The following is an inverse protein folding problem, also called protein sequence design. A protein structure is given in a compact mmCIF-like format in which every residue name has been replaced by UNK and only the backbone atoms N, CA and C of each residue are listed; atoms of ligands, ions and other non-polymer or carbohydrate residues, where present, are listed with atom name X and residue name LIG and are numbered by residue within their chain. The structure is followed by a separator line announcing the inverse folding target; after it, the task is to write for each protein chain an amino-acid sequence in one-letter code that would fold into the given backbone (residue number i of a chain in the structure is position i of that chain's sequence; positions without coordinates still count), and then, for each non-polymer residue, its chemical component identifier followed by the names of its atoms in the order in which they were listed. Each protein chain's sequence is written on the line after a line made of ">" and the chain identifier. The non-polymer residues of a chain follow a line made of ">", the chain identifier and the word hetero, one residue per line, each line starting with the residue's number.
data_IF_677757761513
#
_entry.id   IF_677757761513
#
_cell.length_a   1.000
_cell.length_b   1.000
_cell.length_c   1.000
_cell.angle_alpha   90.00
_cell.angle_beta   90.00
_cell.angle_gamma   90.00
#
_symmetry.space_group_name_H-M   'P 1'
#
loop_
_entity.id
_entity.type
_entity.pdbx_description
1 polymer ?
#
# COMPACT_ATOMS: atom_id res chain seq x y z
N UNK A 1 -8.11 -0.46 19.97
CA UNK A 1 -7.22 0.50 18.50
C UNK A 1 -6.92 -0.72 18.03
N UNK A 2 -7.03 -0.82 16.37
CA UNK A 2 -6.16 -1.70 15.81
C UNK A 2 -4.74 -0.91 16.01
N UNK A 3 -3.58 -2.29 15.48
CA UNK A 3 -2.32 -2.08 15.51
C UNK A 3 -2.17 -2.11 13.75
N UNK A 4 -2.28 -0.80 13.60
CA UNK A 4 -1.56 -0.59 12.43
C UNK A 4 -0.20 0.35 11.80
N UNK A 5 0.73 0.35 12.65
CA UNK A 5 1.96 1.37 11.70
C UNK A 5 2.54 1.65 10.90
N UNK A 6 3.03 2.39 10.68
CA UNK A 6 3.71 2.48 9.77
C UNK A 6 4.81 3.53 9.54
N UNK A 7 5.68 3.48 8.57
CA UNK A 7 7.01 4.21 8.92
C UNK A 7 7.07 4.96 7.48
N UNK A 8 7.55 6.30 7.45
CA UNK A 8 7.63 7.25 6.51
C UNK A 8 8.49 8.38 6.69
N UNK A 9 9.23 8.79 5.70
CA UNK A 9 10.12 9.84 5.98
C UNK A 9 9.04 10.95 5.41
N UNK A 10 9.06 12.01 6.45
CA UNK A 10 8.53 13.49 6.24
C UNK A 10 9.56 14.44 6.08
N UNK A 11 9.21 15.09 4.85
CA UNK A 11 9.95 16.34 4.38
C UNK A 11 9.97 17.35 5.11
N UNK A 12 10.79 18.18 5.75
CA UNK A 12 10.24 19.49 7.01
C UNK A 12 11.61 20.84 6.29
N UNK A 13 10.97 21.73 6.81
CA UNK A 13 12.13 22.95 6.99
C UNK A 13 13.25 22.25 7.32
N UNK A 14 13.73 21.62 8.74
CA UNK A 14 14.86 21.27 9.41
C UNK A 14 15.13 20.51 8.81
N UNK A 15 15.07 19.71 7.45
CA UNK A 15 15.38 18.34 6.58
C UNK A 15 14.35 17.03 6.66
N UNK A 16 15.09 16.03 6.65
CA UNK A 16 14.10 14.43 6.63
C UNK A 16 13.97 13.86 7.82
N UNK A 17 12.89 14.39 7.93
CA UNK A 17 12.51 13.62 9.36
C UNK A 17 11.90 11.87 9.30
N UNK A 18 11.88 11.10 10.43
CA UNK A 18 10.78 9.75 10.08
C UNK A 18 10.12 9.81 11.03
N UNK A 19 8.82 9.46 10.72
CA UNK A 19 7.69 9.73 11.24
C UNK A 19 7.44 7.66 11.64
N UNK A 20 7.12 7.35 12.65
CA UNK A 20 6.25 6.19 13.25
C UNK A 20 5.18 6.18 13.80
N UNK A 21 3.72 5.96 13.08
CA UNK A 21 2.59 6.29 13.25
C UNK A 21 1.56 5.03 13.68
N UNK A 22 1.09 5.18 14.54
CA UNK A 22 -0.33 4.27 14.39
C UNK A 22 -1.47 4.83 13.89
N UNK A 23 -1.99 4.43 12.40
CA UNK A 23 -2.62 5.03 11.36
C UNK A 23 -3.89 4.02 12.14
N UNK A 24 -4.05 3.19 12.89
CA UNK A 24 -5.08 2.79 13.72
C UNK A 24 -5.53 3.56 14.92
N UNK A 25 -5.02 4.77 15.18
CA UNK A 25 -5.43 5.69 15.95
C UNK A 25 -6.36 6.29 15.32
N UNK A 26 -6.23 6.56 14.05
CA UNK A 26 -7.55 7.24 13.53
C UNK A 26 -8.84 7.33 13.42
N UNK A 27 -9.09 5.99 13.56
CA UNK A 27 -10.69 5.54 13.71
C UNK A 27 -11.04 6.12 15.35
N UNK A 28 -10.77 6.16 16.32
CA UNK A 28 -10.40 6.77 17.95
C UNK A 28 -10.41 7.99 18.44
N UNK A 29 -9.21 8.69 17.56
CA UNK A 29 -8.89 10.12 17.53
C UNK A 29 -9.55 11.20 18.74
N UNK A 30 -10.67 11.33 16.94
CA UNK A 30 -11.69 12.21 17.76
C UNK A 30 -12.32 11.86 18.84
N UNK A 31 -12.62 10.99 19.15
CA UNK A 31 -13.54 10.38 20.38
C UNK A 31 -12.95 10.12 21.62
N UNK A 32 -11.56 10.01 21.34
CA UNK A 32 -10.29 9.56 22.78
C UNK A 32 -10.92 10.09 24.06
N UNK A 33 -11.33 9.78 24.84
CA UNK A 33 -11.47 11.14 26.05
C UNK A 33 -10.19 11.11 27.04
N UNK A 34 -9.05 10.93 26.70
CA UNK A 34 -7.28 11.17 26.48
C UNK A 34 -7.30 12.60 26.22
N UNK A 35 -7.33 13.43 26.97
CA UNK A 35 -7.33 14.76 26.34
C UNK A 35 -5.84 15.55 27.02
N UNK A 36 -5.00 14.83 27.56
CA UNK A 36 -3.62 14.90 27.58
C UNK A 36 -2.56 14.35 26.84
N UNK A 37 -1.85 15.30 25.95
CA UNK A 37 -0.60 14.90 25.27
C UNK A 37 0.57 14.49 26.25
N UNK A 38 0.91 13.97 26.24
CA UNK A 38 2.82 13.74 26.58
C UNK A 38 3.43 13.19 25.45
N UNK A 39 4.11 14.54 25.85
CA UNK A 39 5.43 14.49 24.46
C UNK A 39 6.74 14.15 25.47
N UNK A 40 7.30 13.40 24.73
CA UNK A 40 8.70 12.53 25.54
C UNK A 40 9.77 12.90 24.70
N UNK A 41 11.06 13.76 25.08
CA UNK A 41 11.96 14.20 23.95
C UNK A 41 13.34 13.50 24.67
N UNK A 42 14.19 12.27 23.53
CA UNK A 42 15.37 12.65 23.50
C UNK A 42 16.41 13.02 22.78
N UNK A 43 17.92 12.94 22.94
CA UNK A 43 18.84 13.61 22.28
C UNK A 43 19.18 11.97 21.76
N UNK A 44 20.06 12.22 20.69
CA UNK A 44 20.69 10.79 19.94
C UNK A 44 22.08 10.91 20.40
N UNK A 45 22.38 9.97 20.96
CA UNK A 45 24.34 10.11 21.06
C UNK A 45 25.00 9.88 19.90
N UNK A 46 24.16 9.25 19.26
CA UNK A 46 25.20 8.67 17.81
C UNK A 46 24.18 8.45 16.33
N UNK A 47 23.85 10.38 15.80
CA UNK A 47 23.25 10.06 15.08
C UNK A 47 23.68 9.92 13.70
N UNK A 48 23.74 9.77 12.08
CA UNK A 48 24.12 9.40 10.85
C UNK A 48 24.26 11.30 10.41
N UNK A 49 24.40 11.27 8.97
CA UNK A 49 24.73 12.65 8.93
C UNK A 49 23.27 13.70 8.17
N UNK A 50 22.49 12.48 8.58
CA UNK A 50 21.13 12.93 8.19
C UNK A 50 20.55 13.57 9.81
N UNK A 51 21.32 13.59 10.41
CA UNK A 51 20.30 13.69 11.92
C UNK A 51 19.35 11.86 12.68
N UNK A 52 19.75 11.02 12.44
CA UNK A 52 18.93 9.79 11.84
C UNK A 52 19.90 8.39 13.14
N UNK A 53 19.26 7.87 14.14
CA UNK A 53 20.26 7.33 14.90
C UNK A 53 21.07 6.20 13.91
N UNK A 54 22.02 5.97 14.13
CA UNK A 54 22.85 5.05 13.35
C UNK A 54 22.28 3.55 14.28
N UNK A 55 23.03 2.76 13.46
CA UNK A 55 22.07 0.70 13.81
C UNK A 55 22.76 0.78 15.01
N UNK A 56 23.75 1.08 15.52
CA UNK A 56 23.94 0.85 17.10
C UNK A 56 23.43 1.08 18.09
N UNK A 57 23.04 2.02 17.71
CA UNK A 57 22.10 3.60 18.79
C UNK A 57 20.06 2.50 18.75
N UNK A 58 20.10 2.41 17.77
CA UNK A 58 18.96 1.95 16.69
C UNK A 58 18.40 0.66 18.22
N UNK A 59 19.32 0.07 18.17
CA UNK A 59 18.40 -1.22 19.54
C UNK A 59 18.10 -0.64 21.11
N UNK A 60 19.11 0.50 21.14
CA UNK A 60 19.35 1.19 22.55
C UNK A 60 17.79 2.07 22.31
N UNK A 61 17.49 2.59 21.26
CA UNK A 61 16.00 3.18 21.10
C UNK A 61 14.90 2.24 21.31
N UNK A 62 15.30 1.07 20.66
CA UNK A 62 14.06 0.33 20.69
C UNK A 62 13.81 -0.12 22.32
N UNK A 63 14.75 -0.14 22.64
CA UNK A 63 14.60 -0.87 24.51
C UNK A 63 13.72 0.49 25.28
N UNK A 64 14.08 1.79 25.09
CA UNK A 64 14.10 2.56 25.07
C UNK A 64 12.14 2.87 25.11
N UNK A 65 11.92 2.57 23.38
CA UNK A 65 10.82 2.70 23.03
C UNK A 65 9.58 1.58 24.25
N UNK A 66 10.34 0.34 23.65
CA UNK A 66 9.00 -1.12 24.51
C UNK A 66 9.74 -0.21 26.14
N UNK A 67 10.40 -0.29 27.01
CA UNK A 67 9.85 0.50 28.33
C UNK A 67 8.88 1.54 28.23
N UNK A 68 9.23 2.56 27.69
CA UNK A 68 8.06 3.62 27.43
C UNK A 68 6.98 3.03 27.58
N UNK A 69 6.60 2.60 26.51
CA UNK A 69 5.44 1.82 25.74
C UNK A 69 5.02 1.08 27.51
N UNK A 70 5.68 0.30 27.84
CA UNK A 70 5.18 -0.96 28.81
C UNK A 70 4.94 -0.43 30.08
N UNK A 71 5.64 0.53 30.27
CA UNK A 71 5.16 1.96 31.61
C UNK A 71 4.16 2.29 31.83
N UNK A 72 3.84 3.28 30.63
CA UNK A 72 2.92 4.02 29.91
C UNK A 72 1.41 3.21 29.90
N UNK A 73 1.29 2.12 28.84
CA UNK A 73 0.05 1.05 28.69
C UNK A 73 -0.63 1.21 30.04
N UNK A 74 0.51 0.61 30.98
CA UNK A 74 -0.01 0.34 32.76
C UNK A 74 -1.05 0.89 32.79
N UNK A 75 -0.86 2.24 32.87
CA UNK A 75 -1.86 3.84 33.35
C UNK A 75 -2.57 4.14 31.94
N UNK A 76 -2.59 3.43 31.15
CA UNK A 76 -3.82 3.96 29.92
C UNK A 76 -3.60 4.52 29.33
N UNK A 77 -2.66 5.19 29.17
CA UNK A 77 -2.02 5.73 28.10
C UNK A 77 -1.96 5.54 26.36
N UNK A 78 -1.75 5.95 25.84
CA UNK A 78 -2.05 5.50 23.75
C UNK A 78 -1.10 5.41 23.62
N UNK A 79 -0.14 5.32 22.80
CA UNK A 79 1.05 5.32 22.17
C UNK A 79 0.55 5.53 20.51
N UNK A 80 0.71 7.25 19.88
CA UNK A 80 0.38 7.30 19.24
C UNK A 80 1.61 7.67 18.03
N UNK A 81 2.22 7.74 18.15
CA UNK A 81 3.68 7.57 17.70
C UNK A 81 4.82 8.45 17.60
N UNK A 82 5.81 8.21 16.87
CA UNK A 82 7.54 8.87 17.57
C UNK A 82 7.57 9.40 15.93
N UNK A 83 8.75 10.68 15.92
CA UNK A 83 8.98 11.43 15.08
C UNK A 83 10.45 11.23 15.45
N UNK A 84 11.63 10.72 14.35
CA UNK A 84 13.21 11.14 14.40
C UNK A 84 13.61 12.13 13.54
N UNK A 85 13.62 13.54 13.98
CA UNK A 85 14.18 14.76 13.65
C UNK A 85 15.85 15.74 13.77
N UNK A 86 16.76 15.71 13.24
CA UNK A 86 17.30 16.59 13.61
C UNK A 86 18.23 16.36 14.87
N UNK A 87 18.99 14.89 15.04
CA UNK A 87 19.31 14.67 15.90
C UNK A 87 18.68 14.03 16.97
N UNK A 88 17.41 14.41 17.26
CA UNK A 88 16.46 14.25 18.33
C UNK A 88 15.26 13.38 18.30
N UNK A 89 14.59 12.50 19.39
CA UNK A 89 13.28 11.57 19.26
C UNK A 89 12.46 12.14 19.73
N UNK A 90 11.67 12.52 19.36
CA UNK A 90 10.08 12.60 20.14
C UNK A 90 9.05 11.49 20.13
N UNK A 91 8.66 10.81 21.11
CA UNK A 91 7.37 10.25 21.60
C UNK A 91 6.01 10.52 22.18
N UNK A 92 4.84 10.28 21.03
CA UNK A 92 3.79 11.15 21.40
C UNK A 92 2.88 9.69 22.24
N UNK A 93 2.50 10.00 23.26
CA UNK A 93 1.10 9.66 24.26
C UNK A 93 0.07 10.41 24.26
N UNK A 94 -1.03 9.90 24.48
CA UNK A 94 -2.21 10.36 25.16
C UNK A 94 -2.87 9.61 25.99
N UNK A 95 -3.11 10.81 27.29
CA UNK A 95 -3.33 9.89 28.43
C UNK A 95 -4.06 10.61 28.82
N UNK A 96 -4.46 10.23 30.50
CA UNK A 96 -5.08 10.99 31.58
C UNK A 96 -5.05 10.47 32.70
N UNK A 97 -3.70 9.97 32.79
CA UNK A 97 -2.88 9.84 34.39
C UNK A 97 -2.21 10.87 34.85
N UNK A 98 -1.63 11.24 36.25
CA UNK A 98 -1.05 11.56 36.67
C UNK A 98 0.23 12.07 35.90
N UNK A 99 0.66 13.39 36.09
CA UNK A 99 1.83 14.07 35.61
C UNK A 99 3.41 13.24 36.00
N UNK A 100 2.94 13.52 37.59
CA UNK A 100 3.88 12.51 38.21
C UNK A 100 4.03 11.28 38.30
N UNK A 101 2.80 10.57 37.90
CA UNK A 101 3.56 8.88 37.63
C UNK A 101 4.31 8.71 36.07
N UNK A 102 3.39 9.72 34.89
CA UNK A 102 4.04 9.53 33.50
C UNK A 102 5.96 10.17 33.84
N UNK A 103 6.07 10.71 34.71
CA UNK A 103 7.65 11.69 35.17
C UNK A 103 7.93 10.68 35.40
N UNK A 104 7.61 9.81 36.97
CA UNK A 104 8.42 8.68 37.35
C UNK A 104 9.01 7.47 36.48
N UNK A 105 7.84 7.21 35.56
CA UNK A 105 8.67 6.22 34.61
C UNK A 105 9.52 6.92 33.27
N UNK A 106 9.22 7.80 32.97
CA UNK A 106 10.51 8.41 32.27
C UNK A 106 11.77 8.68 32.28
N UNK A 107 11.61 9.02 33.97
CA UNK A 107 13.00 9.42 34.78
C UNK A 107 13.17 8.00 35.12
N UNK A 108 12.94 6.63 35.16
CA UNK A 108 13.30 5.26 35.75
C UNK A 108 13.86 5.20 34.21
N UNK A 109 13.24 5.07 33.24
CA UNK A 109 13.65 4.62 32.00
C UNK A 109 14.87 5.44 31.02
N UNK A 110 14.86 6.31 31.71
CA UNK A 110 16.13 7.49 31.41
C UNK A 110 16.98 7.31 32.14
N UNK A 111 17.30 6.72 33.50
CA UNK A 111 18.29 6.36 34.29
C UNK A 111 18.17 4.48 33.70
N UNK A 112 18.25 3.71 33.54
CA UNK A 112 18.19 2.46 32.88
C UNK A 112 18.83 2.54 31.90
N UNK A 113 18.65 3.29 30.57
CA UNK A 113 19.21 3.12 29.34
C UNK A 113 20.36 4.38 29.75
N UNK A 114 20.64 4.71 30.21
CA UNK A 114 21.43 6.44 31.07
C UNK A 114 21.40 7.64 29.56
N UNK A 115 19.91 7.76 29.29
CA UNK A 115 19.56 8.71 28.49
C UNK A 115 18.96 9.90 29.65
N UNK A 116 19.39 11.02 29.09
CA UNK A 116 18.23 12.09 29.65
C UNK A 116 17.16 12.45 28.82
N UNK A 117 15.88 11.87 29.28
CA UNK A 117 14.88 12.16 28.46
C UNK A 117 14.20 13.47 29.29
N UNK A 118 13.74 14.50 28.53
CA UNK A 118 12.82 15.71 28.94
C UNK A 118 11.47 15.39 28.31
N UNK A 119 10.50 15.89 28.98
CA UNK A 119 8.96 15.46 28.89
C UNK A 119 8.08 16.93 28.84
N UNK A 120 7.49 16.99 28.02
CA UNK A 120 6.32 17.83 28.52
C UNK A 120 4.72 17.30 28.00
N UNK A 121 3.79 17.95 29.45
CA UNK A 121 2.61 17.72 28.81
C UNK A 121 1.63 18.25 28.87
N UNK A 122 0.71 18.96 27.83
CA UNK A 122 -0.13 19.28 27.17
C UNK A 122 -2.18 19.46 27.04
N UNK A 123 -2.92 19.89 27.41
CA UNK A 123 -4.26 19.55 26.98
C UNK A 123 -4.39 20.08 25.64
N UNK A 124 -4.80 18.75 24.82
CA UNK A 124 -4.89 18.29 23.50
C UNK A 124 -6.21 17.48 23.17
N UNK A 125 -7.38 17.67 23.48
CA UNK A 125 -8.41 17.70 23.62
C UNK A 125 -8.44 16.60 22.03
N UNK A 126 -8.04 17.58 20.39
CA UNK A 126 -8.51 17.74 19.40
C UNK A 126 -7.59 17.16 18.83
N UNK A 127 -6.62 16.48 19.64
CA UNK A 127 -5.46 15.21 19.40
C UNK A 127 -4.60 15.93 18.00
N UNK A 128 -4.80 17.65 18.10
CA UNK A 128 -3.73 18.26 16.89
C UNK A 128 -2.31 17.64 16.69
N UNK A 129 -1.53 16.93 17.63
CA UNK A 129 -0.18 16.86 17.34
C UNK A 129 0.06 15.58 16.61
N UNK A 130 -0.82 14.49 16.93
CA UNK A 130 -1.30 13.42 16.12
C UNK A 130 -1.55 13.64 14.67
N UNK A 131 -2.64 14.77 14.24
CA UNK A 131 -2.71 15.25 12.71
C UNK A 131 -1.99 15.82 12.23
N UNK A 132 -0.58 16.75 12.75
CA UNK A 132 0.29 17.44 12.49
C UNK A 132 1.18 16.84 11.69
N UNK A 133 1.57 16.17 12.90
CA UNK A 133 3.05 16.14 13.26
C UNK A 133 2.99 14.34 12.91
N UNK A 134 2.20 13.36 12.92
CA UNK A 134 2.19 11.71 13.14
C UNK A 134 1.50 11.42 11.83
N UNK A 135 0.38 11.99 11.82
CA UNK A 135 -0.46 11.42 10.72
C UNK A 135 -0.29 12.22 9.50
N UNK A 136 -0.19 11.28 8.31
CA UNK A 136 0.54 10.96 6.79
C UNK A 136 0.00 12.44 6.23
N UNK A 137 0.02 13.87 5.72
CA UNK A 137 -0.12 14.80 5.19
C UNK A 137 -0.39 13.94 3.68
N UNK A 138 -1.34 15.00 2.52
CA UNK A 138 -1.65 14.46 1.39
C UNK A 138 0.07 14.47 0.56
N UNK A 139 0.78 14.89 0.73
CA UNK A 139 2.08 14.92 0.40
C UNK A 139 2.90 13.62 0.97
N UNK A 140 2.82 13.69 2.51
CA UNK A 140 3.32 12.61 3.29
C UNK A 140 2.86 11.56 2.56
N UNK A 141 1.88 11.03 2.03
CA UNK A 141 1.24 9.94 1.63
C UNK A 141 1.18 9.86 0.34
N UNK A 142 1.85 10.87 -0.97
CA UNK A 142 2.26 10.88 -1.78
C UNK A 142 3.70 10.13 -1.72
N UNK A 143 4.72 10.70 -1.24
CA UNK A 143 5.85 9.72 -0.70
C UNK A 143 6.26 8.45 -0.05
N UNK A 144 5.28 8.39 0.70
CA UNK A 144 4.65 6.79 0.66
C UNK A 144 4.46 6.15 -0.21
N UNK A 145 3.88 6.33 -1.02
CA UNK A 145 3.30 5.70 -2.29
C UNK A 145 4.79 5.23 -3.28
N UNK A 146 5.65 6.81 -3.35
CA UNK A 146 6.86 7.09 -3.89
C UNK A 146 7.57 5.69 -3.70
N UNK A 147 8.08 5.49 -2.60
CA UNK A 147 8.70 4.76 -1.26
C UNK A 147 8.45 3.39 -1.89
N UNK A 148 6.88 2.70 -1.96
CA UNK A 148 6.65 1.69 -2.06
C UNK A 148 7.29 1.24 -3.72
N UNK A 149 7.10 2.12 -4.66
CA UNK A 149 7.30 1.87 -5.48
C UNK A 149 8.84 1.92 -5.98
N UNK A 150 9.67 2.20 -5.02
CA UNK A 150 10.87 2.84 -5.52
C UNK A 150 11.62 1.44 -4.86
N UNK A 151 11.37 0.79 -3.48
CA UNK A 151 11.86 -0.48 -2.87
C UNK A 151 11.94 -1.70 -4.02
N UNK A 152 10.18 -1.49 -5.06
CA UNK A 152 9.92 -2.30 -5.68
C UNK A 152 10.94 -2.48 -6.76
N UNK A 153 11.75 -0.85 -7.36
CA UNK A 153 12.32 -1.04 -8.47
C UNK A 153 14.00 -1.30 -7.84
N UNK A 154 14.17 -1.26 -6.78
CA UNK A 154 15.24 -2.06 -6.05
C UNK A 154 15.24 -3.26 -5.55
N UNK A 155 14.17 -4.06 -5.77
CA UNK A 155 13.99 -5.97 -5.39
C UNK A 155 13.94 -6.18 -6.67
N UNK A 156 14.16 -5.35 -7.69
CA UNK A 156 14.23 -5.71 -9.00
C UNK A 156 15.49 -4.99 -9.99
N UNK A 157 16.49 -5.19 -8.99
CA UNK A 157 17.96 -4.54 -9.42
C UNK A 157 18.31 -3.38 -10.18
N UNK A 158 17.13 -2.57 -10.03
CA UNK A 158 17.50 -1.11 -10.63
C UNK A 158 18.73 -0.39 -9.92
N UNK A 159 19.17 0.70 -10.78
CA UNK A 159 20.04 1.65 -10.25
C UNK A 159 19.69 3.28 -10.09
N UNK A 160 19.48 3.75 -8.78
CA UNK A 160 18.54 4.69 -9.00
C UNK A 160 19.16 5.79 -9.50
N UNK A 161 20.45 5.93 -9.74
CA UNK A 161 21.09 7.44 -10.17
C UNK A 161 21.09 7.28 -11.43
N UNK A 162 20.71 6.09 -12.30
CA UNK A 162 20.65 6.26 -13.78
C UNK A 162 19.40 7.19 -14.34
N UNK A 163 19.44 7.96 -14.89
CA UNK A 163 18.80 8.93 -15.79
C UNK A 163 17.56 8.29 -16.64
N UNK A 164 16.36 8.63 -16.29
CA UNK A 164 15.33 7.72 -17.18
C UNK A 164 14.00 8.63 -17.46
N UNK A 165 13.39 8.14 -18.54
CA UNK A 165 12.16 8.69 -18.38
C UNK A 165 11.49 8.39 -17.56
N UNK A 166 10.53 9.15 -16.87
CA UNK A 166 9.23 9.01 -15.88
C UNK A 166 7.79 9.89 -16.62
N UNK A 167 7.21 8.99 -16.62
CA UNK A 167 5.92 9.36 -17.18
C UNK A 167 4.97 9.61 -15.97
N UNK A 168 3.64 10.48 -16.06
CA UNK A 168 2.98 11.17 -15.05
C UNK A 168 2.04 10.42 -15.86
N UNK A 169 0.55 10.90 -14.84
CA UNK A 169 -0.81 10.73 -14.97
C UNK A 169 -1.43 11.70 -14.31
N UNK A 170 -2.35 12.54 -14.58
CA UNK A 170 -3.38 13.15 -14.25
C UNK A 170 -4.89 13.73 -14.67
N UNK A 171 -5.42 13.67 -14.46
CA UNK A 171 -7.06 13.37 -14.41
C UNK A 171 -8.16 13.97 -14.09
N UNK A 172 -9.02 14.77 -15.05
CA UNK A 172 -9.43 16.11 -14.78
C UNK A 172 -11.24 15.69 -15.68
N UNK A 173 -12.11 17.01 -14.35
CA UNK A 173 -13.87 16.58 -14.98
C UNK A 173 -13.40 17.19 -16.30
N UNK A 174 -13.13 18.18 -16.90
CA UNK A 174 -13.16 18.94 -18.15
C UNK A 174 -11.90 19.09 -18.70
N UNK A 175 -12.24 19.47 -20.09
CA UNK A 175 -11.56 19.15 -21.14
C UNK A 175 -10.29 20.76 -20.92
N UNK A 176 -10.92 21.84 -20.36
CA UNK A 176 -10.87 23.15 -20.07
C UNK A 176 -9.53 22.96 -18.95
N UNK A 177 -10.32 22.58 -17.71
CA UNK A 177 -8.96 22.17 -16.56
C UNK A 177 -7.63 21.04 -17.02
N UNK A 178 -8.04 19.87 -18.02
CA UNK A 178 -6.75 19.40 -18.82
C UNK A 178 -5.59 20.17 -19.15
N UNK A 179 -6.26 21.35 -20.19
CA UNK A 179 -5.58 22.47 -20.87
C UNK A 179 -4.85 22.95 -19.92
N UNK A 180 -5.62 23.88 -19.01
CA UNK A 180 -4.76 24.13 -17.84
C UNK A 180 -3.42 23.96 -17.51
N UNK A 181 -3.71 22.33 -16.83
CA UNK A 181 -2.63 20.90 -16.24
C UNK A 181 -1.77 21.11 -17.40
N UNK A 182 -2.00 20.69 -18.78
CA UNK A 182 -0.75 20.43 -19.31
C UNK A 182 -0.29 22.15 -20.32
N UNK A 183 -0.80 22.76 -19.64
CA UNK A 183 0.09 23.99 -19.81
C UNK A 183 1.19 24.19 -19.04
N UNK A 184 0.38 23.92 -17.66
CA UNK A 184 1.39 24.13 -16.93
C UNK A 184 2.46 23.22 -16.91
N UNK A 185 2.02 21.97 -17.03
CA UNK A 185 3.12 21.33 -17.30
C UNK A 185 4.27 21.20 -18.35
N UNK A 186 3.88 22.10 -19.36
CA UNK A 186 4.51 22.23 -20.40
C UNK A 186 5.64 23.54 -19.87
N UNK A 187 4.82 24.45 -19.41
CA UNK A 187 5.29 25.39 -18.53
C UNK A 187 6.94 25.38 -17.32
N UNK A 188 6.54 24.03 -17.04
CA UNK A 188 7.35 23.63 -15.89
C UNK A 188 8.51 22.51 -16.33
N UNK A 189 8.63 22.46 -18.22
CA UNK A 189 9.56 21.89 -18.62
C UNK A 189 9.25 20.10 -19.28
N UNK A 190 8.29 19.67 -18.31
CA UNK A 190 7.62 18.40 -18.66
C UNK A 190 6.98 18.57 -20.36
N UNK A 191 7.22 17.06 -20.88
CA UNK A 191 6.84 16.63 -22.38
C UNK A 191 5.56 16.40 -22.11
N UNK A 192 4.47 16.94 -22.60
CA UNK A 192 2.66 16.51 -22.60
C UNK A 192 2.82 15.94 -23.92
N UNK A 193 2.55 14.53 -24.02
CA UNK A 193 2.37 13.72 -24.80
C UNK A 193 1.18 13.07 -25.13
N UNK A 194 -0.10 13.53 -24.38
CA UNK A 194 -1.29 13.87 -24.60
C UNK A 194 -2.08 14.23 -23.30
N UNK A 195 -3.42 15.12 -23.81
CA UNK A 195 -4.26 15.92 -23.41
C UNK A 195 -5.55 15.21 -23.92
N UNK A 196 -6.11 14.52 -23.53
CA UNK A 196 -7.36 13.58 -24.23
C UNK A 196 -8.16 13.72 -23.34
N UNK A 197 -9.88 12.85 -23.86
CA UNK A 197 -10.59 12.36 -22.89
C UNK A 197 -10.24 10.81 -23.08
N UNK A 198 -10.26 9.97 -21.76
CA UNK A 198 -9.91 8.39 -21.66
C UNK A 198 -10.70 7.93 -22.39
N UNK A 199 -9.69 6.79 -23.03
CA UNK A 199 -11.06 6.02 -24.04
C UNK A 199 -11.99 5.41 -23.50
N UNK A 200 -11.93 4.44 -22.17
CA UNK A 200 -12.92 3.89 -21.64
C UNK A 200 -13.98 5.10 -20.48
N UNK A 201 -13.48 6.40 -20.40
CA UNK A 201 -13.75 7.06 -19.43
C UNK A 201 -14.57 8.48 -19.29
N UNK A 202 -15.30 9.24 -18.87
CA UNK A 202 -15.84 10.46 -18.86
C UNK A 202 -15.06 11.67 -18.42
N UNK A 203 -13.45 11.09 -17.98
CA UNK A 203 -12.46 12.05 -17.44
C UNK A 203 -11.46 12.30 -18.92
N UNK A 204 -10.92 13.60 -18.66
CA UNK A 204 -9.68 14.06 -19.53
C UNK A 204 -8.04 13.53 -18.81
N UNK A 205 -7.67 12.82 -19.39
CA UNK A 205 -6.10 12.62 -19.18
C UNK A 205 -5.22 13.51 -19.39
N UNK A 206 -4.26 13.72 -18.59
CA UNK A 206 -3.19 14.58 -19.09
C UNK A 206 -1.98 13.30 -19.10
N UNK A 207 -1.05 13.00 -20.09
CA UNK A 207 -0.15 12.64 -19.86
C UNK A 207 1.30 12.70 -20.42
N UNK A 208 2.41 13.28 -19.25
CA UNK A 208 3.06 13.93 -19.58
C UNK A 208 4.28 13.42 -18.62
N UNK A 209 5.97 13.25 -19.36
CA UNK A 209 7.19 13.24 -19.06
C UNK A 209 8.37 14.09 -18.47
N UNK A 210 8.97 13.31 -17.89
CA UNK A 210 10.21 14.05 -17.75
C UNK A 210 11.43 13.16 -17.74
N UNK A 211 12.92 13.41 -17.16
CA UNK A 211 14.01 12.55 -17.39
C UNK A 211 14.39 13.11 -16.11
N UNK A 212 14.70 12.03 -15.01
CA UNK A 212 15.09 12.21 -13.93
C UNK A 212 15.46 10.64 -13.03
N UNK A 213 15.85 10.71 -11.95
CA UNK A 213 16.38 9.99 -11.08
C UNK A 213 15.52 8.99 -10.30
N UNK A 214 15.76 7.88 -9.48
CA UNK A 214 14.96 7.34 -8.75
C UNK A 214 15.58 7.43 -7.30
N UNK A 215 15.68 8.57 -7.01
CA UNK A 215 15.94 8.92 -5.31
C UNK A 215 14.94 9.66 -5.01
N UNK A 216 14.72 9.27 -3.95
CA UNK A 216 13.36 10.09 -2.92
C UNK A 216 13.10 10.98 -2.98
N UNK A 217 14.10 11.86 -3.23
CA UNK A 217 14.27 13.63 -2.92
C UNK A 217 13.68 14.03 -4.62
N UNK A 218 13.95 13.37 -5.65
CA UNK A 218 13.52 13.77 -6.98
C UNK A 218 12.32 13.48 -7.19
N UNK A 219 11.90 12.30 -7.37
CA UNK A 219 10.69 11.89 -7.95
C UNK A 219 9.74 11.66 -6.92
N UNK A 220 9.44 12.59 -5.64
CA UNK A 220 8.63 13.15 -4.66
C UNK A 220 8.43 14.42 -4.89
N UNK A 221 9.38 14.75 -5.14
CA UNK A 221 9.52 16.47 -5.58
C UNK A 221 8.74 16.53 -7.34
N UNK A 222 8.73 15.84 -7.84
CA UNK A 222 7.83 15.81 -9.19
C UNK A 222 6.35 15.44 -8.62
N UNK A 223 5.99 14.31 -7.98
CA UNK A 223 4.90 13.60 -7.66
C UNK A 223 4.68 14.28 -6.82
N UNK A 224 4.71 15.35 -5.71
CA UNK A 224 3.79 16.17 -5.12
C UNK A 224 3.45 17.33 -5.70
N UNK A 225 4.68 17.83 -6.22
CA UNK A 225 4.02 19.42 -7.05
C UNK A 225 3.11 18.92 -8.37
N UNK A 226 3.20 17.95 -8.75
CA UNK A 226 1.96 17.42 -9.90
C UNK A 226 0.75 17.60 -9.17
N UNK A 227 0.94 16.50 -7.96
CA UNK A 227 -0.55 16.36 -6.94
C UNK A 227 -1.09 17.97 -6.54
N UNK A 228 -0.24 18.58 -6.20
CA UNK A 228 -1.02 20.01 -5.47
C UNK A 228 -1.15 20.35 -6.82
N UNK A 229 -1.11 20.30 -8.15
CA UNK A 229 -1.25 21.48 -9.26
C UNK A 229 -2.61 20.90 -9.78
N UNK A 230 -2.57 19.71 -9.92
CA UNK A 230 -3.75 18.85 -10.47
C UNK A 230 -4.94 18.87 -9.48
N UNK A 231 -4.88 19.07 -7.87
CA UNK A 231 -5.88 19.59 -7.12
C UNK A 231 -6.18 20.89 -7.47
N UNK A 232 -5.29 21.78 -7.48
CA UNK A 232 -5.80 23.14 -7.69
C UNK A 232 -6.62 23.70 -9.14
N UNK A 233 -6.27 22.62 -9.92
CA UNK A 233 -7.06 22.51 -11.66
C UNK A 233 -8.36 21.45 -11.38
N UNK A 234 -8.63 21.15 -10.03
CA UNK A 234 -9.67 20.42 -9.38
C UNK A 234 -10.09 19.40 -10.43
N UNK A 235 -8.48 18.42 -10.68
CA UNK A 235 -7.98 16.96 -11.30
C UNK A 235 -7.47 16.28 -9.66
N UNK A 236 -6.96 15.20 -10.56
CA UNK A 236 -6.46 13.91 -9.11
C UNK A 236 -5.38 13.69 -10.02
N UNK A 237 -3.99 13.51 -9.31
CA UNK A 237 -2.94 13.09 -9.53
C UNK A 237 -3.01 11.31 -9.66
N UNK A 238 -2.92 10.81 -10.77
CA UNK A 238 -3.07 9.03 -10.91
C UNK A 238 -1.80 8.25 -10.61
N UNK A 239 -0.72 9.13 -10.79
CA UNK A 239 0.54 8.37 -10.65
C UNK A 239 1.56 8.60 -11.35
N UNK A 240 2.66 7.61 -11.42
CA UNK A 240 4.13 7.74 -12.20
C UNK A 240 4.44 5.97 -12.26
N UNK A 241 4.87 6.67 -13.68
CA UNK A 241 5.96 4.89 -13.95
C UNK A 241 6.87 5.02 -14.61
N UNK A 242 8.14 4.42 -14.57
CA UNK A 242 9.07 4.13 -15.36
C UNK A 242 9.68 2.46 -15.21
N UNK A 243 10.71 2.79 -16.09
CA UNK A 243 11.47 1.00 -16.35
C UNK A 243 12.28 1.33 -15.43
N UNK A 244 12.90 -0.51 -15.06
CA UNK A 244 13.66 -0.90 -14.85
C UNK A 244 15.34 -0.38 -15.47
N UNK A 245 16.22 0.44 -14.94
CA UNK A 245 17.60 0.69 -15.31
C UNK A 245 18.48 0.12 -14.82
N UNK A 246 19.13 -1.19 -15.13
CA UNK A 246 20.42 -1.72 -14.91
C UNK A 246 21.64 -1.26 -15.71
N UNK A 247 22.78 -0.21 -14.99
CA UNK A 247 23.79 -0.01 -16.18
C UNK A 247 24.10 -1.27 -17.08
N UNK A 248 24.97 -0.84 -18.27
CA UNK A 248 25.30 -1.20 -19.34
C UNK A 248 25.54 -3.39 -19.10
N UNK A 249 25.32 -3.85 -20.20
CA UNK A 249 23.70 -4.21 -19.98
C UNK A 249 24.84 -6.04 -20.18
N UNK A 250 23.37 -7.05 -19.06
CA UNK A 250 23.51 -8.40 -20.03
C UNK A 250 22.37 -8.79 -20.29
N UNK A 251 22.26 -8.55 -21.87
CA UNK A 251 20.60 -9.84 -22.98
C UNK A 251 19.55 -8.25 -22.71
N UNK A 252 19.01 -8.55 -23.45
CA UNK A 252 17.70 -7.68 -23.49
C UNK A 252 16.79 -8.10 -22.52
N UNK A 253 16.45 -7.73 -21.55
CA UNK A 253 15.29 -8.15 -20.69
C UNK A 253 14.05 -7.63 -21.07
N UNK A 254 13.11 -8.32 -21.30
CA UNK A 254 11.52 -7.47 -21.39
C UNK A 254 11.62 -6.36 -19.87
N UNK A 255 11.40 -4.96 -20.63
CA UNK A 255 10.90 -4.10 -20.13
C UNK A 255 9.69 -4.68 -18.76
N UNK A 256 10.36 -4.21 -17.53
CA UNK A 256 9.50 -4.65 -16.52
C UNK A 256 9.07 -3.12 -16.22
N UNK A 257 7.95 -2.65 -16.89
CA UNK A 257 7.30 -1.77 -16.26
C UNK A 257 7.22 -1.47 -14.58
N UNK A 258 7.03 -0.84 -13.74
CA UNK A 258 6.52 -0.49 -12.70
C UNK A 258 5.77 0.73 -12.39
N UNK A 259 4.70 0.78 -11.53
CA UNK A 259 3.53 1.83 -11.58
C UNK A 259 2.52 2.15 -10.11
N UNK A 260 3.18 3.79 -9.71
CA UNK A 260 2.40 3.66 -8.50
C UNK A 260 0.69 3.99 -8.67
N UNK A 261 0.27 3.57 -9.68
CA UNK A 261 -1.28 3.81 -10.14
C UNK A 261 -2.35 2.87 -9.03
N UNK A 262 -3.15 3.71 -8.38
CA UNK A 262 -4.31 2.87 -7.95
C UNK A 262 -5.24 1.39 -8.63
N UNK A 263 -5.41 2.59 -9.76
CA UNK A 263 -6.04 1.77 -10.64
C UNK A 263 -5.81 0.62 -11.28
N UNK A 264 -4.34 0.16 -11.33
CA UNK A 264 -3.82 -0.73 -12.20
C UNK A 264 -3.40 -1.95 -11.35
N UNK A 265 -3.10 -1.76 -9.74
CA UNK A 265 -3.06 -2.76 -8.70
C UNK A 265 -3.83 -3.87 -9.08
N UNK A 266 -5.04 -3.57 -9.12
CA UNK A 266 -6.42 -4.42 -8.91
C UNK A 266 -6.29 -5.59 -10.32
N UNK A 267 -6.47 -4.58 -11.13
CA UNK A 267 -6.35 -5.03 -12.60
C UNK A 267 -5.25 -6.13 -12.93
N UNK A 268 -3.96 -6.03 -12.58
CA UNK A 268 -2.85 -6.47 -12.98
C UNK A 268 -3.14 -8.41 -11.58
N UNK A 269 -3.22 -7.99 -10.77
CA UNK A 269 -3.24 -8.99 -9.31
C UNK A 269 -4.58 -10.11 -10.30
N UNK A 270 -5.98 -9.19 -11.10
CA UNK A 270 -7.21 -9.53 -11.38
C UNK A 270 -6.25 -11.32 -12.80
N UNK A 271 -5.76 -9.83 -13.71
CA UNK A 271 -5.27 -10.84 -14.65
C UNK A 271 -4.06 -11.79 -14.69
N UNK A 272 -3.17 -11.52 -13.83
CA UNK A 272 -2.20 -12.39 -13.21
C UNK A 272 -3.10 -14.10 -12.20
N UNK A 273 -4.11 -13.59 -11.70
CA UNK A 273 -4.73 -14.67 -11.21
C UNK A 273 -5.49 -15.65 -12.32
N UNK A 274 -6.00 -14.98 -12.77
CA UNK A 274 -7.31 -15.83 -14.18
C UNK A 274 -5.68 -16.47 -15.59
N UNK A 275 -4.88 -15.46 -15.36
CA UNK A 275 -3.61 -16.23 -16.53
C UNK A 275 -2.84 -17.33 -15.54
N UNK A 276 -2.42 -17.81 -14.28
CA UNK A 276 -1.95 -18.11 -13.78
C UNK A 276 -3.24 -19.36 -13.12
N UNK A 277 -4.29 -19.27 -13.22
CA UNK A 277 -5.80 -20.44 -12.79
C UNK A 277 -5.77 -20.99 -13.96
N UNK A 278 -5.72 -20.41 -14.68
CA UNK A 278 -5.98 -21.26 -15.93
C UNK A 278 -5.02 -22.21 -16.26
N UNK A 279 -3.78 -21.69 -16.26
CA UNK A 279 -2.50 -23.13 -16.50
C UNK A 279 -2.32 -23.97 -15.35
N UNK A 280 -2.64 -22.79 -14.06
CA UNK A 280 -2.88 -24.53 -12.88
C UNK A 280 -4.13 -25.63 -13.34
N UNK A 281 -5.47 -25.32 -13.48
CA UNK A 281 -6.41 -25.85 -13.87
C UNK A 281 -6.14 -26.65 -14.96
N UNK A 282 -5.67 -26.72 -15.91
CA UNK A 282 -5.42 -27.07 -16.96
C UNK A 282 -4.56 -28.43 -16.76
N UNK A 283 -3.21 -28.20 -16.21
CA UNK A 283 -2.65 -28.98 -15.36
C UNK A 283 -3.33 -29.75 -14.72
N UNK A 284 -4.01 -29.18 -13.55
CA UNK A 284 -4.13 -30.43 -12.53
C UNK A 284 -5.59 -30.85 -13.36
N UNK A 285 -6.30 -30.15 -14.37
CA UNK A 285 -7.63 -31.26 -15.00
C UNK A 285 -6.94 -32.14 -15.90
N UNK A 286 -5.82 -31.95 -16.36
CA UNK A 286 -4.88 -33.03 -17.29
C UNK A 286 -4.27 -34.17 -16.66
N UNK A 287 -4.07 -33.96 -15.04
CA UNK A 287 -3.74 -35.00 -13.94
C UNK A 287 -4.76 -35.59 -13.70
N UNK A 288 -6.01 -35.69 -13.51
CA UNK A 288 -7.47 -35.68 -13.01
C UNK A 288 -7.55 -36.98 -14.10
N UNK A 289 -7.41 -35.95 -15.62
CA UNK A 289 -8.16 -36.75 -16.20
C UNK A 289 -7.22 -38.25 -16.60
N UNK A 290 -6.17 -38.28 -16.50
CA UNK A 290 -4.98 -39.07 -16.22
C UNK A 290 -5.57 -40.54 -15.53
N UNK A 291 -6.00 -39.95 -14.01
CA UNK A 291 -6.23 -40.78 -13.09
C UNK A 291 -7.78 -41.55 -12.96
N UNK A 292 -8.61 -40.76 -13.84
CA UNK A 292 -9.95 -41.48 -13.36
C UNK A 292 -10.08 -42.47 -14.53
N UNK A 293 -10.97 -43.67 -13.78
CA UNK A 293 -10.88 -44.55 -14.39
C UNK A 293 -12.03 -45.49 -14.97
N UNK A 294 -13.02 -43.80 -15.60
CA UNK A 294 -14.06 -43.93 -16.64
C UNK A 294 -13.40 -43.50 -17.97
N UNK A 295 -13.10 -44.53 -18.99
CA UNK A 295 -12.43 -43.88 -19.97
C UNK A 295 -13.17 -43.63 -21.34
N UNK A 296 -12.75 -41.96 -21.02
CA UNK A 296 -13.41 -41.11 -22.28
C UNK A 296 -12.39 -41.00 -23.53
N UNK A 297 -12.96 -41.21 -24.99
CA UNK A 297 -12.23 -41.31 -26.12
C UNK A 297 -11.50 -39.32 -25.87
N UNK A 298 -10.18 -39.71 -26.35
CA UNK A 298 -9.71 -37.90 -26.60
C UNK A 298 -10.55 -36.81 -26.95
N UNK A 299 -11.02 -37.31 -28.13
CA UNK A 299 -11.99 -36.61 -29.05
C UNK A 299 -13.57 -36.23 -28.57
N UNK A 300 -13.69 -36.62 -27.20
CA UNK A 300 -15.31 -36.43 -26.88
C UNK A 300 -14.79 -35.49 -25.42
N UNK A 301 -13.44 -35.08 -25.19
CA UNK A 301 -13.20 -34.10 -24.52
C UNK A 301 -13.25 -32.56 -24.86
N UNK A 302 -12.62 -32.40 -26.24
CA UNK A 302 -12.11 -30.99 -26.61
C UNK A 302 -13.99 -29.95 -26.09
N UNK A 303 -14.71 -30.94 -27.19
CA UNK A 303 -15.86 -29.88 -26.73
C UNK A 303 -16.82 -29.57 -25.55
N UNK A 304 -16.18 -30.47 -24.71
CA UNK A 304 -16.72 -30.29 -23.06
C UNK A 304 -15.94 -29.78 -22.46
N UNK A 305 -14.84 -29.50 -22.74
CA UNK A 305 -13.98 -28.51 -21.83
C UNK A 305 -13.87 -27.27 -22.89
N UNK A 306 -14.07 -26.82 -24.25
CA UNK A 306 -14.94 -25.28 -24.26
C UNK A 306 -16.00 -24.95 -24.43
N UNK A 307 -17.18 -25.82 -23.91
CA UNK A 307 -18.15 -25.57 -23.54
C UNK A 307 -18.03 -25.37 -21.84
N UNK A 308 -17.27 -26.11 -21.06
CA UNK A 308 -17.08 -25.84 -19.51
C UNK A 308 -16.08 -24.63 -19.80
N UNK A 309 -15.58 -24.26 -20.19
CA UNK A 309 -14.92 -23.10 -20.13
C UNK A 309 -15.53 -21.83 -20.33
N UNK A 310 -16.59 -21.80 -21.35
CA UNK A 310 -17.16 -20.08 -22.08
C UNK A 310 -18.39 -20.88 -20.84
N UNK A 311 -19.33 -21.68 -20.42
CA UNK A 311 -20.05 -21.45 -19.05
C UNK A 311 -19.65 -21.26 -18.00
N UNK A 312 -18.36 -21.11 -17.50
CA UNK A 312 -17.64 -20.89 -16.36
C UNK A 312 -17.26 -19.47 -16.47
N UNK A 313 -16.77 -19.07 -17.67
CA UNK A 313 -16.97 -17.58 -18.15
C UNK A 313 -18.18 -17.22 -17.51
N UNK A 314 -19.14 -17.24 -18.33
CA UNK A 314 -20.04 -17.33 -18.26
C UNK A 314 -20.48 -17.31 -16.99
N UNK A 315 -20.84 -17.42 -16.23
CA UNK A 315 -21.06 -17.87 -14.55
C UNK A 315 -20.47 -16.91 -14.35
N UNK A 316 -19.16 -17.08 -14.09
CA UNK A 316 -18.49 -15.58 -13.26
C UNK A 316 -18.75 -14.38 -13.72
N UNK A 317 -18.74 -14.04 -14.82
CA UNK A 317 -19.46 -12.75 -15.64
C UNK A 317 -21.22 -12.39 -15.35
N UNK A 318 -22.38 -13.05 -15.66
CA UNK A 318 -23.51 -13.27 -15.36
C UNK A 318 -23.72 -13.55 -14.04
N UNK A 319 -23.02 -14.24 -12.98
CA UNK A 319 -23.07 -14.37 -11.77
C UNK A 319 -22.37 -13.25 -10.84
N UNK A 320 -21.09 -12.69 -11.38
CA UNK A 320 -20.57 -11.99 -11.07
C UNK A 320 -21.50 -10.37 -10.91
N UNK A 321 -21.86 -10.29 -12.13
CA UNK A 321 -22.21 -8.79 -12.02
C UNK A 321 -23.97 -8.69 -11.42
N UNK A 322 -25.03 -9.77 -11.90
CA UNK A 322 -25.87 -9.70 -11.22
C UNK A 322 -26.42 -10.45 -9.54
N UNK A 323 -25.43 -10.93 -9.11
CA UNK A 323 -25.29 -11.45 -7.60
C UNK A 323 -24.48 -11.51 -6.91
N UNK A 324 -23.22 -11.57 -7.28
CA UNK A 324 -21.67 -10.74 -6.47
C UNK A 324 -21.74 -9.16 -6.62
N UNK A 325 -22.34 -8.47 -7.76
CA UNK A 325 -22.13 -6.86 -7.31
C UNK A 325 -22.98 -6.61 -6.28
N UNK A 326 -24.40 -7.09 -6.17
CA UNK A 326 -25.29 -6.50 -5.51
C UNK A 326 -25.04 -6.92 -4.11
N UNK A 327 -24.49 -8.22 -3.82
CA UNK A 327 -24.10 -8.47 -2.51
C UNK A 327 -23.06 -8.17 -1.91
N UNK A 328 -22.17 -7.64 -2.80
CA UNK A 328 -20.53 -7.21 -2.42
C UNK A 328 -21.06 -5.94 -1.86
N UNK A 329 -21.95 -5.24 -2.29
CA UNK A 329 -22.32 -3.39 -2.07
C UNK A 329 -23.19 -3.70 -0.42
N UNK A 330 -23.67 -4.82 -0.36
CA UNK A 330 -24.18 -4.81 1.10
C UNK A 330 -23.39 -5.11 2.19
N UNK A 331 -22.43 -6.20 1.73
CA UNK A 331 -21.49 -6.80 2.66
C UNK A 331 -20.47 -5.72 2.89
N UNK A 332 -20.22 -4.69 1.99
CA UNK A 332 -19.35 -3.68 2.04
C UNK A 332 -19.87 -2.89 3.21
N UNK A 333 -21.48 -2.58 3.48
CA UNK A 333 -22.20 -1.89 4.14
C UNK A 333 -21.76 -2.17 5.45
N UNK A 334 -21.75 -3.94 5.99
CA UNK A 334 -21.62 -4.34 7.34
C UNK A 334 -19.84 -4.93 7.30
N UNK A 335 -19.32 -3.98 6.26
CA UNK A 335 -17.77 -4.15 7.13
C UNK A 335 -16.93 -5.65 6.41
N UNK A 336 -17.54 -6.51 6.06
CA UNK A 336 -16.91 -7.44 5.77
C UNK A 336 -16.54 -7.82 3.71
N UNK A 337 -16.17 -6.82 3.27
CA UNK A 337 -15.98 -6.73 2.05
C UNK A 337 -13.89 -7.25 2.14
N UNK A 338 -13.70 -8.40 2.43
CA UNK A 338 -12.37 -8.63 2.10
C UNK A 338 -12.42 -9.77 1.05
N UNK A 339 -11.63 -9.89 -0.06
CA UNK A 339 -11.42 -10.81 -1.51
C UNK A 339 -11.75 -12.22 -0.95
N UNK A 340 -11.81 -12.75 0.07
CA UNK A 340 -12.03 -13.83 0.33
C UNK A 340 -13.57 -14.23 -0.24
N UNK A 341 -14.48 -13.47 -0.27
CA UNK A 341 -15.69 -13.94 -0.66
C UNK A 341 -16.14 -14.23 -2.49
N UNK A 342 -15.37 -13.50 -3.32
CA UNK A 342 -15.29 -14.35 -4.30
C UNK A 342 -14.85 -15.65 -4.61
N UNK A 343 -13.61 -15.79 -3.99
CA UNK A 343 -13.55 -17.61 -3.84
C UNK A 343 -13.90 -18.29 -2.89
N UNK A 344 -14.68 -18.22 -1.69
CA UNK A 344 -15.60 -18.93 -1.24
C UNK A 344 -17.01 -18.67 -1.97
N UNK A 345 -17.24 -17.97 -2.57
CA UNK A 345 -18.62 -18.02 -3.77
C UNK A 345 -18.00 -19.30 -5.03
N UNK A 346 -17.03 -18.77 -5.69
CA UNK A 346 -16.81 -19.95 -6.28
C UNK A 346 -16.35 -21.05 -6.02
N UNK A 347 -15.94 -21.46 -4.70
CA UNK A 347 -15.94 -22.72 -3.96
C UNK A 347 -17.43 -23.48 -3.71
N UNK A 348 -18.34 -22.72 -3.57
CA UNK A 348 -19.71 -23.22 -2.83
C UNK A 348 -20.55 -23.78 -4.13
N UNK A 349 -20.29 -22.64 -5.25
CA UNK A 349 -20.74 -23.39 -6.13
C UNK A 349 -19.95 -24.24 -7.48
N UNK A 350 -18.51 -23.95 -7.28
CA UNK A 350 -17.90 -25.70 -7.83
C UNK A 350 -18.76 -26.77 -7.29
N UNK A 351 -18.38 -26.71 -5.74
CA UNK A 351 -19.00 -28.26 -4.76
C UNK A 351 -20.81 -27.98 -5.07
N UNK A 352 -21.43 -26.96 -5.42
CA UNK A 352 -23.07 -27.18 -5.94
C UNK A 352 -23.17 -28.12 -7.41
N UNK A 353 -22.61 -27.48 -8.21
CA UNK A 353 -22.75 -27.97 -9.74
C UNK A 353 -21.88 -29.79 -9.92
N UNK A 354 -20.86 -29.67 -8.71
CA UNK A 354 -20.84 -31.55 -8.15
C UNK A 354 -21.85 -31.96 -8.13
N UNK A 355 -22.85 -31.87 -7.47
CA UNK A 355 -23.78 -32.47 -7.27
C UNK A 355 -24.64 -33.16 -8.75
N UNK A 356 -24.49 -32.27 -9.74
CA UNK A 356 -25.34 -32.48 -10.52
C UNK A 356 -24.36 -33.16 -12.09
N UNK A 357 -23.43 -32.60 -12.63
CA UNK A 357 -22.26 -33.08 -13.30
C UNK A 357 -20.98 -32.79 -11.95
N UNK A 358 -20.08 -34.06 -12.29
CA UNK A 358 -19.34 -34.04 -11.10
C UNK A 358 -18.16 -33.46 -11.82
N UNK A 359 -17.88 -33.28 -13.16
CA UNK A 359 -16.69 -32.98 -14.28
C UNK A 359 -16.79 -31.78 -14.02
N UNK A 360 -17.79 -30.68 -14.07
CA UNK A 360 -17.62 -29.41 -13.93
C UNK A 360 -17.52 -28.93 -12.58
N UNK A 361 -17.85 -29.68 -11.92
CA UNK A 361 -17.49 -29.55 -10.23
C UNK A 361 -16.65 -29.32 -9.68
N UNK A 362 -15.37 -30.54 -10.68
CA UNK A 362 -13.73 -30.57 -10.71
C UNK A 362 -13.21 -29.73 -11.64
N UNK A 363 -13.51 -29.27 -12.49
CA UNK A 363 -13.42 -28.04 -13.25
C UNK A 363 -13.05 -26.56 -12.65
N UNK A 364 -14.61 -26.13 -12.08
CA UNK A 364 -14.32 -25.43 -10.85
C UNK A 364 -13.61 -25.16 -9.54
N UNK A 365 -13.43 -26.55 -9.66
CA UNK A 365 -12.17 -26.32 -7.96
C UNK A 365 -11.31 -26.55 -8.54
N UNK A 366 -10.51 -26.85 -10.04
CA UNK A 366 -9.13 -26.70 -10.21
C UNK A 366 -8.77 -25.80 -10.45
N UNK A 367 -9.69 -24.68 -10.91
CA UNK A 367 -9.36 -22.66 -11.49
C UNK A 367 -9.51 -22.49 -10.67
N UNK A 368 -10.50 -22.59 -9.28
CA UNK A 368 -10.57 -21.89 -8.27
C UNK A 368 -9.70 -21.73 -6.96
N UNK A 369 -9.02 -23.05 -6.94
CA UNK A 369 -8.21 -23.18 -6.04
C UNK A 369 -6.62 -22.71 -5.74
N UNK A 370 -5.89 -22.83 -6.95
CA UNK A 370 -5.03 -22.13 -7.36
C UNK A 370 -5.10 -20.39 -7.24
N UNK A 371 -5.81 -20.08 -7.39
CA UNK A 371 -6.22 -18.99 -7.78
C UNK A 371 -6.32 -18.07 -6.52
N UNK A 372 -7.06 -18.78 -5.68
CA UNK A 372 -7.34 -18.37 -3.89
C UNK A 372 -5.59 -18.33 -3.43
N UNK A 373 -4.98 -19.31 -3.94
CA UNK A 373 -3.83 -19.59 -3.25
C UNK A 373 -2.97 -18.87 -3.31
N UNK A 374 -2.96 -18.43 -4.42
CA UNK A 374 -1.94 -17.20 -5.20
C UNK A 374 -2.36 -16.06 -4.45
N UNK A 375 -3.34 -15.66 -4.70
CA UNK A 375 -3.83 -14.44 -3.60
C UNK A 375 -3.64 -14.38 -2.46
N UNK A 376 -4.24 -15.58 -1.85
CA UNK A 376 -3.28 -15.69 -0.10
C UNK A 376 -2.62 -15.35 -0.18
N UNK A 377 -1.38 -15.99 -0.48
CA UNK A 377 -0.04 -15.60 -0.69
C UNK A 377 0.20 -14.41 -1.11
N UNK A 378 -0.08 -13.60 -1.78
CA UNK A 378 0.24 -12.16 -2.00
C UNK A 378 -0.26 -11.46 -1.37
N UNK A 379 -1.75 -11.35 -1.14
CA UNK A 379 -2.30 -10.49 -0.09
C UNK A 379 -1.98 -10.32 1.28
N UNK A 380 -1.24 -11.48 2.25
CA UNK A 380 -0.80 -11.58 3.43
C UNK A 380 0.64 -11.84 3.42
N UNK A 381 1.63 -12.33 2.41
CA UNK A 381 3.10 -11.86 2.51
C UNK A 381 3.65 -10.66 3.26
N UNK A 382 2.78 -9.54 3.12
CA UNK A 382 3.28 -8.62 3.98
C UNK A 382 3.43 -8.66 5.55
N UNK A 383 3.50 -9.79 5.90
CA UNK A 383 3.55 -10.10 7.23
C UNK A 383 4.94 -11.29 7.42
N UNK A 384 5.38 -11.19 6.79
CA UNK A 384 6.92 -11.96 7.06
C UNK A 384 8.20 -11.90 6.34
N UNK A 385 8.63 -10.40 6.94
CA UNK A 385 10.34 -10.12 6.48
C UNK A 385 10.48 -9.27 7.98
N UNK A 386 10.50 -9.76 9.17
CA UNK A 386 11.41 -9.78 9.94
C UNK A 386 12.44 -10.68 10.04
N UNK A 387 14.03 -10.02 9.94
CA UNK A 387 15.01 -10.80 10.35
C UNK A 387 16.05 -9.40 9.84
#
# INVERSE_FOLDING_TARGET
>A
MQDNWSVYPKFTDEGQAWVSVNLGYEEIARTDARDSLLAVKLKLKRANAQGLPTSEEFAALEEIDEALFQGLDAHNAVYAGRISVNHERYFFYYMNCDEEIAAAIIRNVGRQFGYTLEFGVSAEPEKQSYWRNLYPSEDDWQVIQDLEVLQTLAKSGDQPDIQREVTHWACFPTQAQAQQFADWAAAEHYVVSRCAREEDGDRFQVIYSHTGSMRLDDISFHTMFSNRKAHEHGGDYDGWETSVEKGAPAAPAKTQLFTGRPTHMIGSVAIASLAAGGIAGAALFGAVGIASPVAFSLGDWFPKLAEGALMGIFILFAMGIFVLTPLLLVLRFFGYAGPFFVYAISLLFSVLFMLDEPVFGVVGLTLSLPAAFIFCRFAYARGQGLG
#
